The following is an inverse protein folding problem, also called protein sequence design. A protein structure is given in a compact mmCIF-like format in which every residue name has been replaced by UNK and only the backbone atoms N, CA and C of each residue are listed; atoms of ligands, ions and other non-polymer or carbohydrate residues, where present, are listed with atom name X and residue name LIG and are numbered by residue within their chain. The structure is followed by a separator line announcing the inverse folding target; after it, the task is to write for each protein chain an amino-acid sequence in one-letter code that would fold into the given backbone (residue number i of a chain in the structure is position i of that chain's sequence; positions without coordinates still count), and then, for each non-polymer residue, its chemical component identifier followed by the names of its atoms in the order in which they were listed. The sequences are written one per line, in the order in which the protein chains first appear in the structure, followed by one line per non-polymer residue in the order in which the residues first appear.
data_IF_888084259389
#
_entry.id   IF_888084259389
#
_cell.length_a   1.000
_cell.length_b   1.000
_cell.length_c   1.000
_cell.angle_alpha   90.00
_cell.angle_beta   90.00
_cell.angle_gamma   90.00
#
_symmetry.space_group_name_H-M   'P 1'
#
loop_
_entity.id
_entity.type
_entity.pdbx_description
1 polymer ?
#
# COMPACT_ATOMS: atom_id res chain seq x y z
N UNK A 1 -63.03 20.74 -27.03
CA UNK A 1 -62.78 20.26 -28.36
C UNK A 1 -61.70 19.01 -28.13
N UNK A 2 -61.63 17.78 -29.09
CA UNK A 2 -61.79 16.55 -28.89
C UNK A 2 -59.95 16.19 -28.68
N UNK A 3 -59.97 15.04 -27.95
CA UNK A 3 -58.67 14.38 -27.38
C UNK A 3 -57.96 14.01 -28.74
N UNK A 4 -56.93 13.25 -28.94
CA UNK A 4 -56.41 12.31 -29.27
C UNK A 4 -55.26 11.23 -28.12
N UNK A 5 -56.13 10.20 -27.79
CA UNK A 5 -55.45 9.02 -27.00
C UNK A 5 -54.55 7.99 -28.06
N UNK A 6 -53.59 7.45 -27.91
CA UNK A 6 -53.03 6.34 -28.75
C UNK A 6 -52.12 5.70 -27.75
N UNK A 7 -52.41 4.66 -27.31
CA UNK A 7 -52.30 3.76 -26.65
C UNK A 7 -51.30 2.58 -27.43
N UNK A 8 -50.59 2.05 -27.99
CA UNK A 8 -50.07 0.78 -28.57
C UNK A 8 -49.24 -0.39 -26.97
N UNK A 9 -50.06 -1.01 -26.55
CA UNK A 9 -50.16 -2.45 -26.19
C UNK A 9 -49.80 -3.81 -26.96
N UNK A 10 -49.01 -4.11 -26.87
CA UNK A 10 -48.89 -5.91 -27.35
C UNK A 10 -46.98 -5.92 -27.29
N UNK A 11 -46.76 -7.08 -27.47
CA UNK A 11 -47.14 -8.15 -26.56
C UNK A 11 -45.85 -8.64 -25.63
N UNK A 12 -45.88 -9.61 -24.88
CA UNK A 12 -45.01 -10.66 -24.07
C UNK A 12 -44.37 -11.64 -25.07
N UNK A 13 -43.12 -11.81 -25.28
CA UNK A 13 -42.63 -13.17 -25.59
C UNK A 13 -41.47 -13.57 -24.32
N UNK A 14 -41.70 -14.40 -23.52
CA UNK A 14 -41.19 -14.50 -22.63
C UNK A 14 -39.81 -16.05 -23.24
N UNK A 15 -38.71 -15.17 -22.79
CA UNK A 15 -37.60 -16.35 -23.36
C UNK A 15 -37.19 -16.96 -21.86
N UNK A 16 -37.65 -17.85 -21.35
CA UNK A 16 -36.93 -18.10 -20.27
C UNK A 16 -35.83 -19.46 -20.76
N UNK A 17 -34.50 -18.08 -21.02
CA UNK A 17 -33.39 -19.19 -20.60
C UNK A 17 -33.27 -19.07 -19.29
N UNK A 18 -33.00 -20.96 -19.17
CA UNK A 18 -32.68 -21.49 -18.20
C UNK A 18 -31.11 -21.08 -17.62
N UNK A 19 -30.63 -19.73 -16.92
CA UNK A 19 -29.20 -19.63 -16.61
C UNK A 19 -29.00 -20.77 -15.37
N UNK A 20 -28.42 -21.76 -16.09
CA UNK A 20 -27.39 -22.35 -15.65
C UNK A 20 -26.53 -21.17 -14.70
N UNK A 21 -26.90 -21.42 -13.78
CA UNK A 21 -25.71 -21.00 -13.00
C UNK A 21 -24.20 -21.63 -13.09
N UNK A 22 -23.70 -20.64 -14.09
CA UNK A 22 -21.80 -21.09 -13.82
C UNK A 22 -21.68 -20.35 -12.70
N UNK A 23 -20.56 -21.60 -11.82
CA UNK A 23 -19.66 -21.70 -10.97
C UNK A 23 -19.16 -20.05 -11.10
N UNK A 24 -19.79 -19.70 -10.21
CA UNK A 24 -18.77 -18.15 -10.30
C UNK A 24 -17.29 -18.46 -10.02
N UNK A 25 -16.95 -18.54 -10.90
CA UNK A 25 -14.83 -18.41 -10.79
C UNK A 25 -14.66 -17.67 -9.72
N UNK A 26 -14.58 -18.33 -8.55
CA UNK A 26 -13.78 -17.48 -7.39
C UNK A 26 -12.75 -16.73 -8.53
N UNK A 27 -12.73 -15.53 -8.84
CA UNK A 27 -11.78 -14.86 -9.67
C UNK A 27 -10.46 -14.54 -8.73
N UNK A 28 -9.79 -15.44 -8.92
CA UNK A 28 -8.56 -14.62 -8.17
C UNK A 28 -7.98 -13.51 -8.62
N UNK A 29 -7.95 -12.53 -7.69
CA UNK A 29 -8.17 -10.68 -7.62
C UNK A 29 -6.74 -10.38 -8.80
N UNK A 30 -7.19 -9.98 -9.80
CA UNK A 30 -6.38 -10.46 -10.80
C UNK A 30 -5.14 -9.53 -10.86
N UNK A 31 -5.02 -9.10 -9.61
CA UNK A 31 -3.33 -7.87 -10.00
C UNK A 31 -3.09 -7.71 -8.45
N UNK A 32 -2.31 -8.26 -8.07
CA UNK A 32 -0.97 -8.11 -6.49
C UNK A 32 -0.22 -6.72 -6.72
N UNK A 33 -0.58 -5.86 -6.22
CA UNK A 33 0.49 -4.56 -6.31
C UNK A 33 1.83 -5.35 -5.52
N UNK A 34 2.82 -5.19 -6.60
CA UNK A 34 4.39 -4.91 -6.10
C UNK A 34 4.66 -3.88 -5.39
N UNK A 35 5.86 -4.09 -5.04
CA UNK A 35 6.70 -3.35 -4.48
C UNK A 35 7.38 -2.23 -5.55
N UNK A 36 7.40 -2.64 -6.47
CA UNK A 36 8.23 -1.64 -7.78
C UNK A 36 6.83 -0.56 -8.26
N UNK A 37 5.42 -1.04 -8.22
CA UNK A 37 4.43 -0.60 -8.77
C UNK A 37 3.78 0.58 -7.82
N UNK A 38 3.95 -0.04 -6.40
CA UNK A 38 3.88 1.19 -5.31
C UNK A 38 4.98 2.28 -5.25
N UNK A 39 6.13 2.00 -5.63
CA UNK A 39 7.22 3.10 -5.30
C UNK A 39 6.83 4.05 -6.70
N UNK A 40 6.54 3.58 -7.75
CA UNK A 40 6.23 4.28 -8.80
C UNK A 40 5.16 5.34 -9.00
N UNK A 41 4.18 5.09 -8.17
CA UNK A 41 3.31 6.37 -7.53
C UNK A 41 3.62 7.52 -6.66
N UNK A 42 3.27 8.69 -6.91
CA UNK A 42 3.45 10.03 -5.74
C UNK A 42 2.57 10.51 -5.21
N UNK A 43 2.49 11.50 -4.31
CA UNK A 43 1.84 12.23 -4.08
C UNK A 43 1.56 13.28 -5.13
N UNK A 44 0.07 13.66 -5.32
CA UNK A 44 -0.71 14.53 -6.43
C UNK A 44 -1.09 13.33 -7.91
N UNK A 45 -0.58 12.08 -7.72
CA UNK A 45 -1.00 11.47 -8.76
C UNK A 45 -2.72 11.11 -8.51
N UNK A 46 -3.48 11.11 -9.58
CA UNK A 46 -4.82 10.36 -9.83
C UNK A 46 -4.87 9.44 -9.32
N UNK A 47 -6.13 9.25 -8.92
CA UNK A 47 -7.03 7.81 -8.76
C UNK A 47 -6.59 7.20 -9.93
N UNK A 48 -6.70 7.71 -11.22
CA UNK A 48 -6.39 6.63 -12.58
C UNK A 48 -5.25 6.67 -12.21
N UNK A 49 -4.35 7.31 -12.59
CA UNK A 49 -2.96 7.13 -12.50
C UNK A 49 -2.72 6.01 -11.27
N UNK A 50 -2.67 5.70 -10.14
CA UNK A 50 -2.74 4.85 -9.45
C UNK A 50 -3.40 3.53 -9.72
N UNK A 51 -4.69 3.57 -9.98
CA UNK A 51 -5.52 2.46 -10.59
C UNK A 51 -5.06 1.65 -11.90
N UNK A 52 -4.31 2.57 -12.85
CA UNK A 52 -3.70 2.32 -13.90
C UNK A 52 -2.28 1.38 -13.73
N UNK A 53 -1.54 1.80 -12.57
CA UNK A 53 -0.19 0.84 -11.83
C UNK A 53 -0.27 -0.17 -11.11
N UNK A 54 -1.37 -0.15 -10.49
CA UNK A 54 -2.00 -1.04 -9.66
C UNK A 54 -2.99 -2.10 -9.76
N UNK A 55 -3.67 -1.48 -10.71
CA UNK A 55 -4.82 -2.26 -11.11
C UNK A 55 -6.07 -1.76 -10.54
N UNK A 56 -7.64 -1.86 -10.72
CA UNK A 56 -8.68 -1.70 -10.36
C UNK A 56 -9.30 -2.29 -9.58
N UNK A 57 -8.50 -3.39 -8.45
CA UNK A 57 -9.16 -3.95 -7.73
C UNK A 57 -8.65 -3.79 -6.11
N UNK A 58 -8.24 -1.86 -6.27
CA UNK A 58 -8.48 -1.39 -4.94
C UNK A 58 -9.95 -1.10 -4.25
N UNK A 59 -9.98 -1.77 -2.76
CA UNK A 59 -11.90 -1.57 -2.56
C UNK A 59 -11.73 -0.62 -1.34
N UNK A 60 -12.66 0.35 -1.86
CA UNK A 60 -13.16 1.96 -0.67
C UNK A 60 -13.08 1.36 0.32
N UNK A 61 -12.32 1.55 1.46
CA UNK A 61 -12.73 0.68 2.89
C UNK A 61 -12.78 2.30 3.79
N UNK A 62 -12.58 3.14 3.27
CA UNK A 62 -12.75 4.63 3.99
C UNK A 62 -13.35 5.77 3.08
N UNK A 63 -14.12 6.53 3.41
CA UNK A 63 -14.44 7.74 2.52
C UNK A 63 -15.04 8.58 3.36
N UNK A 64 -14.92 10.42 3.20
CA UNK A 64 -15.37 11.24 3.85
C UNK A 64 -15.83 12.33 2.93
N UNK A 65 -17.34 12.45 2.38
CA UNK A 65 -17.31 13.85 2.11
C UNK A 65 -18.26 15.26 2.68
N UNK A 66 -17.35 16.44 3.00
CA UNK A 66 -18.29 17.05 3.48
C UNK A 66 -18.37 18.36 2.49
N UNK A 67 -19.74 19.17 2.53
CA UNK A 67 -19.79 19.90 2.30
C UNK A 67 -18.83 21.45 1.90
N UNK A 68 -17.31 20.91 2.31
CA UNK A 68 -16.44 21.79 2.12
C UNK A 68 -14.75 20.94 1.44
N UNK A 69 -14.62 20.75 0.87
CA UNK A 69 -13.51 20.16 0.45
C UNK A 69 -12.08 20.21 0.71
N UNK A 70 -12.07 20.47 1.90
CA UNK A 70 -10.55 21.21 2.82
C UNK A 70 -10.54 19.45 3.32
N UNK A 71 -12.03 18.87 4.01
CA UNK A 71 -11.81 17.40 4.54
C UNK A 71 -12.12 15.90 3.91
N UNK A 72 -12.19 15.87 2.84
CA UNK A 72 -12.83 15.18 2.02
C UNK A 72 -11.92 14.54 1.66
N UNK A 73 -11.73 12.91 1.94
CA UNK A 73 -10.98 11.96 1.93
C UNK A 73 -11.67 10.53 1.44
N UNK A 74 -10.57 9.87 0.74
CA UNK A 74 -10.98 8.53 0.21
C UNK A 74 -10.27 7.47 0.26
N UNK A 75 -9.79 6.55 1.53
CA UNK A 75 -9.16 4.97 1.32
C UNK A 75 -9.54 4.19 0.42
N UNK A 76 -8.25 3.54 -0.22
CA UNK A 76 -8.55 2.15 -1.20
C UNK A 76 -7.21 1.56 -0.81
N UNK A 77 -7.57 -0.16 -0.33
CA UNK A 77 -6.83 -1.03 0.29
C UNK A 77 -6.55 -2.17 -1.43
N UNK A 78 -5.57 -2.41 -1.45
CA UNK A 78 -5.16 -3.54 -1.91
C UNK A 78 -4.35 -4.18 -1.61
N UNK A 79 -4.34 -5.95 -2.25
CA UNK A 79 -4.10 -6.61 -2.22
C UNK A 79 -2.65 -7.01 -2.34
N UNK A 80 -1.94 -7.35 -1.13
CA UNK A 80 0.07 -8.30 -1.79
C UNK A 80 -0.25 -9.06 -2.07
N UNK A 81 1.17 -10.12 -2.19
CA UNK A 81 1.35 -11.07 -3.06
C UNK A 81 1.33 -12.25 -1.27
N UNK A 82 1.44 -11.84 -0.20
CA UNK A 82 1.33 -12.38 1.05
C UNK A 82 0.38 -11.71 1.99
N UNK A 83 -0.50 -12.75 2.26
CA UNK A 83 -2.00 -12.90 3.09
C UNK A 83 -1.98 -11.90 4.16
N UNK A 84 -1.01 -11.59 4.97
CA UNK A 84 -0.44 -10.34 6.02
C UNK A 84 -0.75 -9.07 5.51
N UNK A 85 -0.12 -9.18 4.11
CA UNK A 85 0.55 -7.64 3.60
C UNK A 85 -0.34 -6.83 2.69
N UNK A 86 -0.37 -5.84 2.73
CA UNK A 86 -1.45 -5.15 2.42
C UNK A 86 -0.58 -3.33 1.71
N UNK A 87 -1.62 -2.97 0.76
CA UNK A 87 -1.37 -1.39 0.49
C UNK A 87 -2.42 -0.72 0.75
N UNK A 88 -2.42 0.36 1.55
CA UNK A 88 -3.72 1.87 1.70
C UNK A 88 -2.82 2.97 0.85
N UNK A 89 -3.58 3.56 0.30
CA UNK A 89 -3.66 4.78 -0.49
C UNK A 89 -4.93 5.55 -0.36
N UNK A 90 -4.40 6.67 0.02
CA UNK A 90 -5.39 7.83 1.10
C UNK A 90 -5.17 8.71 -0.35
N UNK A 91 -6.61 9.52 -0.49
CA UNK A 91 -6.69 10.52 -2.06
C UNK A 91 -7.69 11.43 -1.12
N UNK A 92 -7.33 12.91 -1.12
CA UNK A 92 -8.05 13.84 -0.82
C UNK A 92 -8.32 15.59 -2.02
N UNK A 93 -9.05 15.72 -1.56
CA UNK A 93 -9.32 16.76 -3.06
C UNK A 93 -8.63 18.07 -2.64
N UNK A 94 -7.53 18.26 -3.86
CA UNK A 94 -7.24 19.55 -4.17
C UNK A 94 -7.91 21.30 -3.98
N UNK A 95 -7.28 22.04 -4.28
CA UNK A 95 -7.86 23.54 -4.01
C UNK A 95 -8.71 23.07 -5.55
N UNK A 96 -8.52 22.38 -6.56
CA UNK A 96 -9.38 22.48 -7.96
C UNK A 96 -10.38 21.68 -7.33
N UNK A 97 -10.95 20.82 -6.88
CA UNK A 97 -11.48 20.16 -6.35
C UNK A 97 -10.93 18.63 -6.85
N UNK A 98 -10.52 18.26 -7.51
CA UNK A 98 -9.82 17.09 -7.82
C UNK A 98 -9.24 16.35 -6.96
N UNK A 99 -9.29 14.49 -6.81
CA UNK A 99 -8.78 13.57 -6.02
C UNK A 99 -7.39 13.48 -6.58
N UNK A 100 -6.49 13.68 -5.51
CA UNK A 100 -5.05 12.95 -5.67
C UNK A 100 -4.12 12.44 -4.69
N UNK A 101 -3.73 11.59 -4.56
CA UNK A 101 -3.03 10.76 -3.88
C UNK A 101 -2.31 11.84 -2.77
N UNK A 102 -2.78 11.79 -1.41
CA UNK A 102 -2.49 12.12 -0.21
C UNK A 102 -0.79 11.14 0.27
N UNK A 103 -1.63 10.51 0.97
CA UNK A 103 -0.90 9.33 1.80
C UNK A 103 -0.62 7.81 1.01
N UNK A 104 0.57 7.64 1.12
CA UNK A 104 0.68 5.61 1.16
C UNK A 104 1.16 4.81 1.86
N UNK A 105 0.51 3.82 2.12
CA UNK A 105 1.05 3.28 3.16
C UNK A 105 1.26 1.80 2.62
N UNK A 106 2.43 0.37 2.98
CA UNK A 106 2.79 -0.42 2.85
C UNK A 106 3.04 -1.27 3.86
N UNK A 107 2.30 -2.40 3.83
CA UNK A 107 2.78 -3.74 4.80
C UNK A 107 3.15 -4.43 4.37
N UNK A 108 4.32 -5.38 4.04
CA UNK A 108 4.17 -5.93 2.86
C UNK A 108 4.03 -7.75 3.68
N UNK A 109 3.96 -7.75 4.74
CA UNK A 109 3.69 -9.22 5.25
C UNK A 109 4.89 -10.36 5.16
N UNK A 110 6.11 -10.00 5.16
CA UNK A 110 7.12 -10.36 4.61
C UNK A 110 8.07 -10.55 5.96
N UNK A 111 9.23 -11.16 6.04
CA UNK A 111 10.48 -10.84 6.91
C UNK A 111 11.49 -11.27 6.19
N UNK A 112 12.51 -11.15 6.89
CA UNK A 112 13.83 -10.65 6.27
C UNK A 112 14.13 -12.21 5.72
N UNK A 113 14.34 -11.65 4.47
CA UNK A 113 14.77 -13.14 3.35
C UNK A 113 16.43 -13.51 4.08
N UNK A 114 16.70 -15.07 4.08
CA UNK A 114 17.63 -15.55 4.69
C UNK A 114 19.06 -15.23 3.60
N UNK A 115 19.88 -14.77 4.45
CA UNK A 115 21.12 -14.66 3.34
C UNK A 115 21.93 -15.08 4.10
N UNK A 116 23.48 -15.36 3.61
CA UNK A 116 24.74 -15.68 3.94
C UNK A 116 25.24 -15.21 5.58
N UNK A 117 24.95 -13.76 5.23
CA UNK A 117 25.27 -12.49 5.74
C UNK A 117 24.43 -12.44 7.20
N UNK A 118 24.28 -12.71 8.18
CA UNK A 118 23.38 -12.61 9.05
C UNK A 118 24.21 -11.19 10.55
N UNK A 119 22.76 -10.82 10.67
CA UNK A 119 23.36 -9.79 11.59
C UNK A 119 23.75 -10.10 13.17
N UNK A 120 24.74 -9.95 13.84
CA UNK A 120 25.42 -9.99 14.86
C UNK A 120 25.04 -9.29 16.19
N UNK A 121 24.99 -9.60 16.93
CA UNK A 121 24.67 -8.61 18.25
C UNK A 121 26.05 -7.27 18.07
N UNK A 122 26.81 -7.74 18.24
CA UNK A 122 27.92 -6.25 17.74
C UNK A 122 27.53 -5.46 16.48
N UNK A 123 27.49 -6.19 15.54
CA UNK A 123 27.03 -5.15 14.80
C UNK A 123 25.67 -4.42 14.72
N UNK A 124 24.66 -4.65 15.29
CA UNK A 124 23.49 -4.58 16.10
C UNK A 124 23.96 -3.14 17.09
N UNK A 125 24.92 -3.63 17.90
CA UNK A 125 25.12 -2.63 19.01
C UNK A 125 25.91 -1.50 18.37
N UNK A 126 26.38 -1.82 16.87
CA UNK A 126 27.08 -0.21 16.54
C UNK A 126 26.41 0.91 15.73
N UNK A 127 24.59 -0.06 15.36
CA UNK A 127 24.02 0.72 14.50
C UNK A 127 23.13 1.38 15.46
N UNK A 128 23.18 2.87 15.58
CA UNK A 128 22.63 3.76 16.29
C UNK A 128 21.34 4.49 15.93
N UNK A 129 20.56 5.53 16.78
CA UNK A 129 19.59 6.23 16.27
C UNK A 129 20.53 7.57 15.56
N UNK A 130 20.28 7.97 14.37
CA UNK A 130 20.71 8.63 13.77
C UNK A 130 21.86 8.57 12.89
N UNK A 131 22.15 7.29 12.89
CA UNK A 131 23.17 6.52 11.54
C UNK A 131 22.08 6.71 10.15
N UNK A 132 22.66 6.40 8.96
CA UNK A 132 21.96 6.46 8.01
C UNK A 132 21.71 4.96 7.96
N UNK A 133 20.60 4.74 6.52
CA UNK A 133 20.55 3.64 5.88
C UNK A 133 21.32 3.13 5.42
N UNK A 134 22.57 3.84 4.81
CA UNK A 134 23.90 3.15 4.26
C UNK A 134 24.64 2.82 5.24
N UNK A 135 24.82 3.04 5.91
CA UNK A 135 25.75 2.98 7.38
C UNK A 135 25.09 1.59 7.93
N UNK A 136 23.84 1.34 7.67
CA UNK A 136 23.24 -0.31 8.73
C UNK A 136 23.72 -1.07 7.90
N UNK A 137 23.42 -0.37 6.45
CA UNK A 137 23.36 -1.87 5.37
C UNK A 137 25.15 -2.13 5.17
N UNK A 138 25.88 -1.70 5.10
CA UNK A 138 27.03 -1.39 5.62
C UNK A 138 27.96 -2.11 6.55
N UNK A 139 26.92 -1.89 7.71
CA UNK A 139 26.93 -2.67 8.90
C UNK A 139 26.62 -3.93 8.88
N UNK A 140 25.25 -4.39 8.68
CA UNK A 140 24.91 -5.91 8.40
C UNK A 140 25.43 -6.82 6.86
N UNK A 141 26.32 -6.05 6.34
CA UNK A 141 26.35 -6.76 4.82
C UNK A 141 25.47 -6.73 3.73
N UNK A 142 24.59 -6.22 3.87
CA UNK A 142 23.07 -6.61 3.14
C UNK A 142 22.40 -5.34 2.73
N UNK A 143 20.99 -5.62 1.88
CA UNK A 143 20.20 -4.34 2.05
C UNK A 143 19.11 -4.24 2.62
N UNK A 144 19.27 -5.13 3.63
CA UNK A 144 18.26 -5.77 4.34
C UNK A 144 16.54 -6.08 3.42
N UNK A 145 15.58 -5.92 4.32
CA UNK A 145 14.24 -6.69 3.65
C UNK A 145 13.41 -5.75 3.93
N UNK A 146 12.81 -4.63 2.94
CA UNK A 146 11.85 -3.62 3.48
C UNK A 146 10.52 -4.18 3.83
N UNK A 147 10.35 -4.54 5.00
CA UNK A 147 8.79 -5.12 5.63
C UNK A 147 7.59 -3.81 5.71
N UNK A 148 7.66 -2.81 5.74
CA UNK A 148 6.77 -1.57 5.89
C UNK A 148 7.53 -0.25 4.93
N UNK A 149 6.73 0.14 4.56
CA UNK A 149 6.56 1.68 4.12
C UNK A 149 5.40 2.98 4.63
N UNK A 150 5.77 3.90 4.89
CA UNK A 150 4.71 4.66 5.22
C UNK A 150 5.18 6.19 4.11
N UNK A 151 4.37 6.57 3.55
CA UNK A 151 4.64 8.17 2.91
C UNK A 151 3.16 8.87 3.00
N UNK A 152 3.49 10.18 3.99
CA UNK A 152 2.24 10.80 4.69
C UNK A 152 2.66 12.11 4.48
N UNK A 153 1.63 13.58 3.78
CA UNK A 153 1.45 14.36 4.18
C UNK A 153 1.27 15.06 5.58
N UNK A 154 1.84 15.77 6.27
CA UNK A 154 1.25 16.14 8.19
C UNK A 154 2.78 15.30 8.66
N UNK A 155 2.86 13.99 8.53
CA UNK A 155 4.30 13.70 9.35
C UNK A 155 5.74 14.06 9.15
N UNK A 156 5.94 14.49 9.86
CA UNK A 156 7.57 15.30 10.31
C UNK A 156 8.47 14.15 9.33
N UNK A 157 8.00 13.06 9.08
CA UNK A 157 9.17 11.98 8.13
C UNK A 157 8.27 11.23 7.44
N UNK A 158 9.10 10.62 6.38
CA UNK A 158 8.85 9.09 5.73
C UNK A 158 8.93 8.14 6.32
N UNK A 159 8.35 6.98 6.87
CA UNK A 159 8.99 5.80 7.65
C UNK A 159 9.73 4.76 6.47
N UNK A 160 10.61 3.93 6.86
CA UNK A 160 10.58 2.79 6.23
C UNK A 160 10.88 1.95 7.30
N UNK A 161 10.80 0.59 7.35
CA UNK A 161 11.17 -0.54 8.12
C UNK A 161 11.31 -1.28 7.74
N UNK A 162 13.16 -2.13 7.84
CA UNK A 162 14.01 -3.00 7.09
C UNK A 162 14.16 -3.77 8.43
N UNK A 163 14.51 -5.02 7.88
CA UNK A 163 14.19 -6.35 8.89
C UNK A 163 15.89 -6.80 8.02
N UNK A 164 17.05 -7.61 8.94
CA UNK A 164 17.82 -7.78 8.85
C UNK A 164 18.02 -9.40 9.30
N UNK A 165 18.78 -10.31 8.88
CA UNK A 165 18.21 -12.08 9.48
C UNK A 165 19.34 -12.35 10.34
N UNK A 166 19.32 -13.02 11.04
CA UNK A 166 20.04 -12.83 12.80
C UNK A 166 20.70 -14.82 11.64
N UNK A 167 21.63 -14.95 12.84
CA UNK A 167 21.92 -16.50 12.43
C UNK A 167 21.22 -17.48 13.38
N UNK A 168 19.77 -17.19 14.17
CA UNK A 168 18.77 -17.81 14.31
C UNK A 168 17.72 -17.85 13.24
N UNK A 169 16.97 -18.98 12.47
CA UNK A 169 15.94 -19.10 11.42
C UNK A 169 14.75 -17.83 11.50
N UNK A 170 14.46 -17.42 13.07
CA UNK A 170 13.67 -17.09 13.78
C UNK A 170 13.92 -15.68 14.14
N UNK A 171 15.26 -15.39 14.39
CA UNK A 171 15.77 -14.72 14.74
C UNK A 171 15.86 -13.17 13.57
N UNK A 172 15.39 -12.05 13.95
CA UNK A 172 15.60 -10.53 12.90
C UNK A 172 16.45 -9.15 13.83
N UNK A 173 16.63 -8.54 13.05
CA UNK A 173 17.06 -7.25 13.48
C UNK A 173 16.17 -6.27 12.65
N UNK A 174 15.64 -5.35 13.13
CA UNK A 174 14.39 -4.73 12.72
C UNK A 174 15.18 -3.05 13.09
N UNK A 175 15.03 -2.35 12.05
CA UNK A 175 15.08 -0.84 12.24
C UNK A 175 14.33 -0.04 11.33
N UNK A 176 13.67 0.95 12.17
CA UNK A 176 12.70 2.14 11.10
C UNK A 176 14.02 2.68 11.14
N UNK A 177 13.88 3.32 10.05
CA UNK A 177 13.96 5.20 9.34
C UNK A 177 13.07 6.09 9.30
N UNK A 178 13.70 7.11 9.72
CA UNK A 178 12.83 8.10 9.43
C UNK A 178 13.35 9.21 8.32
N UNK A 179 12.82 9.60 7.48
CA UNK A 179 13.68 10.52 6.81
C UNK A 179 12.46 11.91 6.40
N UNK A 180 13.22 13.38 7.35
CA UNK A 180 12.29 14.50 7.25
C UNK A 180 12.41 14.85 5.82
N UNK A 181 11.63 15.98 5.74
CA UNK A 181 10.91 16.31 3.94
C UNK A 181 12.84 16.89 3.62
N UNK A 182 13.30 16.62 2.42
CA UNK A 182 14.37 16.62 1.94
C UNK A 182 15.86 16.14 2.17
N UNK A 183 15.66 15.65 3.62
CA UNK A 183 16.30 14.39 4.20
C UNK A 183 17.38 13.51 3.59
N UNK A 184 18.14 13.19 4.00
CA UNK A 184 18.35 10.99 4.27
C UNK A 184 17.46 10.56 5.68
N UNK A 185 17.62 9.25 5.09
CA UNK A 185 17.22 8.15 5.73
C UNK A 185 17.47 7.88 7.25
N UNK A 186 17.46 8.00 8.32
CA UNK A 186 17.96 8.31 9.45
C UNK A 186 16.99 6.92 10.44
N UNK A 187 18.35 6.48 10.60
CA UNK A 187 17.58 5.20 12.51
C UNK A 187 16.63 5.59 13.28
N UNK A 188 15.14 5.70 13.33
CA UNK A 188 14.77 6.21 14.31
C UNK A 188 14.56 5.18 15.50
N UNK A 189 13.93 4.00 15.13
CA UNK A 189 13.70 3.00 16.27
C UNK A 189 15.04 1.89 15.87
N UNK A 190 15.24 0.99 16.91
CA UNK A 190 15.74 -0.85 16.39
C UNK A 190 15.36 -1.27 17.18
N UNK A 191 15.12 -2.59 17.29
CA UNK A 191 15.39 -3.54 17.42
C UNK A 191 15.67 -4.82 17.24
N UNK A 192 15.61 -6.00 17.93
CA UNK A 192 16.59 -7.18 17.77
C UNK A 192 15.77 -8.31 18.39
N UNK A 193 15.29 -9.51 17.87
CA UNK A 193 15.22 -11.04 18.43
C UNK A 193 15.59 -12.00 17.99
N UNK A 194 16.90 -12.67 18.81
CA UNK A 194 18.13 -13.58 18.66
C UNK A 194 17.62 -14.54 18.14
N UNK A 195 16.18 -14.89 18.31
CA UNK A 195 15.63 -16.46 18.30
C UNK A 195 15.78 -17.31 19.55
#
# INVERSE_FOLDING_TARGET
MKRYISAAVACLLALSVSAVAAPAANAVPSRIVTSSEFYSVHQGNSIAHVRARFGNNGTVTARYDTSGWKYDWVSLDFPTYYDSGWVTVDFVRNSSGTWVLDTKYAYWGLTAVQTKDKATKAEFNRVKEGNSIDYARSTFGTNGTIISYVDAPGYAYDLVTIEWPTASPYGYVLLDFGKRSSGSWKVETRSAYWG
#
